data_IF_470967524723
#
_entry.id   IF_470967524723
#
_cell.length_a   1.000
_cell.length_b   1.000
_cell.length_c   1.000
_cell.angle_alpha   90.00
_cell.angle_beta   90.00
_cell.angle_gamma   90.00
#
_symmetry.space_group_name_H-M   'P 1'
#
loop_
_entity.id
_entity.type
_entity.pdbx_description
1 polymer ?
#
# COMPACT_ATOMS: atom_id res chain seq x y z
N UNK A 1 15.65 17.61 -3.19
CA UNK A 1 14.14 17.36 -3.14
C UNK A 1 14.00 16.07 -2.52
N UNK A 2 13.20 15.72 -1.03
CA UNK A 2 13.72 14.66 -0.61
C UNK A 2 13.07 13.94 -1.02
N UNK A 3 13.77 12.60 -1.59
CA UNK A 3 13.09 11.62 -2.25
C UNK A 3 12.32 10.88 -1.33
N UNK A 4 10.65 10.50 -1.54
CA UNK A 4 10.02 9.51 -0.43
C UNK A 4 10.75 8.21 -0.95
N UNK A 5 10.39 7.29 0.01
CA UNK A 5 10.91 5.82 0.09
C UNK A 5 9.34 5.36 -0.45
N UNK A 6 9.72 4.91 -1.95
CA UNK A 6 8.50 4.46 -2.48
C UNK A 6 8.42 3.32 -2.76
N UNK A 7 7.79 2.24 -2.87
CA UNK A 7 7.40 0.80 -3.03
C UNK A 7 8.29 0.45 -4.59
N UNK A 8 8.08 -0.86 -4.72
CA UNK A 8 8.55 -1.24 -6.34
C UNK A 8 7.75 -0.76 -7.39
N UNK A 9 6.38 -1.00 -7.52
CA UNK A 9 5.41 -0.56 -8.23
C UNK A 9 4.49 0.57 -8.26
N UNK A 10 4.26 0.58 -6.85
CA UNK A 10 3.00 1.18 -6.19
C UNK A 10 3.79 2.75 -5.51
N UNK A 11 2.94 3.94 -5.90
CA UNK A 11 3.89 5.40 -5.45
C UNK A 11 2.74 5.70 -4.71
N UNK A 12 3.37 6.05 -2.95
CA UNK A 12 2.83 6.87 -2.27
C UNK A 12 2.03 8.17 -2.28
N UNK A 13 0.73 7.97 -2.48
CA UNK A 13 -0.69 8.87 -2.54
C UNK A 13 0.71 9.93 -1.08
N UNK A 14 -0.25 11.60 -1.70
CA UNK A 14 -0.27 12.73 -0.82
C UNK A 14 -0.42 12.48 0.74
N UNK A 15 -1.54 11.90 0.74
CA UNK A 15 -2.10 11.78 1.74
C UNK A 15 -1.41 10.96 3.00
N UNK A 16 -0.94 9.49 2.45
CA UNK A 16 0.18 9.25 2.64
C UNK A 16 1.75 9.69 3.49
N UNK A 17 1.97 10.33 2.18
CA UNK A 17 3.28 10.97 2.60
C UNK A 17 3.08 11.99 3.43
N UNK A 18 2.38 13.00 3.30
CA UNK A 18 1.95 14.09 4.23
C UNK A 18 1.82 13.40 6.03
N UNK A 19 0.90 12.43 6.51
CA UNK A 19 0.90 11.69 7.09
C UNK A 19 2.28 11.35 7.74
N UNK A 20 2.85 10.41 7.41
CA UNK A 20 4.29 9.86 7.67
C UNK A 20 5.34 10.94 8.17
N UNK A 21 4.89 11.67 6.48
CA UNK A 21 6.51 13.13 7.58
C UNK A 21 5.91 13.87 8.49
N UNK A 22 4.76 13.84 8.58
CA UNK A 22 4.30 14.72 10.27
C UNK A 22 5.38 14.17 11.54
N UNK A 23 5.34 12.77 11.41
CA UNK A 23 5.95 12.45 12.55
C UNK A 23 7.24 11.62 11.84
N UNK A 24 8.36 12.54 12.14
CA UNK A 24 9.87 11.98 12.14
C UNK A 24 10.25 10.18 12.45
N UNK A 25 9.55 9.88 13.80
CA UNK A 25 9.77 8.11 14.15
C UNK A 25 9.29 7.54 12.91
N UNK A 26 7.75 7.40 12.74
CA UNK A 26 7.18 6.77 11.80
C UNK A 26 7.72 7.02 10.67
N UNK A 27 8.03 7.94 10.41
CA UNK A 27 8.87 8.25 9.01
C UNK A 27 10.27 7.18 8.99
N UNK A 28 10.59 7.87 9.74
CA UNK A 28 11.67 6.44 10.05
C UNK A 28 11.67 5.16 9.46
N UNK A 29 10.89 4.43 10.46
CA UNK A 29 10.07 3.16 10.26
C UNK A 29 9.98 3.11 9.15
N UNK A 30 9.44 3.74 8.27
CA UNK A 30 9.12 3.91 7.24
C UNK A 30 10.56 3.55 5.85
N UNK A 31 11.14 4.61 6.01
CA UNK A 31 12.25 4.43 5.19
C UNK A 31 12.90 3.14 5.44
N UNK A 32 12.98 2.25 6.54
CA UNK A 32 13.43 0.92 7.34
C UNK A 32 12.76 0.01 6.65
N UNK A 33 11.43 0.22 5.89
CA UNK A 33 11.24 -0.77 5.10
C UNK A 33 11.87 -1.19 4.25
N UNK A 34 11.78 -2.73 3.34
CA UNK A 34 12.19 -2.85 2.31
C UNK A 34 11.21 -2.69 1.27
N UNK A 35 11.49 -2.09 -0.14
CA UNK A 35 11.16 -1.48 -0.90
C UNK A 35 9.21 -2.09 -1.29
N UNK A 36 9.39 -3.58 -0.96
CA UNK A 36 8.33 -4.55 -1.40
C UNK A 36 7.38 -4.50 0.47
N UNK A 37 7.98 -4.15 1.40
CA UNK A 37 7.06 -3.89 2.69
C UNK A 37 6.43 -2.49 2.35
N UNK A 38 6.85 -1.53 1.65
CA UNK A 38 6.32 -0.20 1.58
C UNK A 38 5.45 -0.43 0.28
N UNK A 39 5.46 -1.26 -0.65
CA UNK A 39 4.72 -1.40 -1.67
C UNK A 39 3.45 -2.04 -1.19
N UNK A 40 3.54 -3.27 -0.01
CA UNK A 40 2.47 -4.05 0.34
C UNK A 40 1.46 -3.11 1.01
N UNK A 41 1.79 -1.66 2.00
CA UNK A 41 1.20 -0.42 2.32
C UNK A 41 0.59 -0.02 1.36
N UNK A 42 1.22 0.37 0.04
CA UNK A 42 0.92 1.20 -0.71
C UNK A 42 -0.33 0.92 -1.34
N UNK A 43 -0.35 -0.57 -1.66
CA UNK A 43 -1.22 -0.89 -2.52
C UNK A 43 -2.33 -1.48 -1.75
N UNK A 44 -2.05 -2.02 -0.43
CA UNK A 44 -3.01 -1.97 0.54
C UNK A 44 -4.09 -0.40 0.64
N UNK A 45 -3.65 0.77 1.13
CA UNK A 45 -4.18 1.60 1.16
C UNK A 45 -4.97 1.95 -0.48
N UNK A 46 -3.77 2.12 -1.31
CA UNK A 46 -4.89 2.16 -2.82
C UNK A 46 -5.91 1.55 -3.17
N UNK A 47 -6.34 0.03 -2.49
CA UNK A 47 -7.05 -0.64 -2.80
C UNK A 47 -8.47 0.05 -2.58
N UNK A 48 -8.37 0.62 -1.29
CA UNK A 48 -9.83 1.55 -0.63
C UNK A 48 -10.58 2.55 -1.68
N UNK A 49 -11.58 2.04 -2.06
CA UNK A 49 -12.24 2.65 -3.25
C UNK A 49 -13.61 3.79 -2.22
N UNK A 50 -13.35 3.61 -0.84
CA UNK A 50 -14.10 5.04 -0.20
C UNK A 50 -13.02 5.74 0.50
N UNK A 51 -13.14 7.12 0.47
CA UNK A 51 -11.92 8.13 1.10
C UNK A 51 -11.95 7.37 2.95
N UNK A 52 -13.25 7.44 3.57
CA UNK A 52 -13.04 6.85 4.83
C UNK A 52 -12.55 5.89 4.48
N UNK A 53 -12.76 4.83 4.63
CA UNK A 53 -11.37 3.61 4.62
C UNK A 53 -10.10 3.85 4.10
N UNK A 54 -9.90 4.83 3.17
CA UNK A 54 -7.99 4.93 2.90
C UNK A 54 -7.67 5.42 3.85
N UNK A 55 -8.16 6.87 4.41
CA UNK A 55 -7.70 7.41 5.94
C UNK A 55 -8.04 6.73 7.04
N UNK A 56 -8.87 5.98 7.13
CA UNK A 56 -8.38 4.89 8.48
C UNK A 56 -7.27 3.52 8.38
N UNK A 57 -6.94 3.54 6.54
CA UNK A 57 -5.97 2.48 6.56
C UNK A 57 -4.58 3.21 6.84
N UNK A 58 -4.52 4.32 6.63
CA UNK A 58 -3.49 5.31 6.40
C UNK A 58 -2.97 5.23 8.03
N UNK A 59 -4.25 5.60 8.90
CA UNK A 59 -4.00 5.83 10.32
C UNK A 59 -3.23 4.44 10.94
N UNK A 60 -4.24 3.43 10.60
CA UNK A 60 -3.53 2.01 10.64
C UNK A 60 -2.11 1.83 10.34
N UNK A 61 -1.82 2.18 9.44
CA UNK A 61 -0.21 2.11 8.93
C UNK A 61 0.34 2.55 9.53
N UNK A 62 -0.04 4.10 10.58
CA UNK A 62 0.75 4.53 11.27
C UNK A 62 1.21 3.39 12.49
N UNK A 63 0.05 2.72 13.13
CA UNK A 63 0.20 1.88 14.11
C UNK A 63 0.71 0.86 13.95
N UNK A 64 0.51 0.13 13.03
CA UNK A 64 1.29 -0.67 12.68
C UNK A 64 2.98 -0.80 12.11
N UNK A 65 3.19 0.30 11.58
CA UNK A 65 5.10 0.44 11.76
C UNK A 65 5.52 0.69 13.29
N UNK A 66 4.72 0.82 14.13
CA UNK A 66 4.85 1.53 15.80
C UNK A 66 5.05 0.53 16.28
N UNK A 67 4.18 -0.97 16.17
CA UNK A 67 4.44 -1.93 16.49
C UNK A 67 5.29 -2.86 15.58
N UNK A 68 6.02 -2.62 14.87
CA UNK A 68 7.10 -2.68 14.06
C UNK A 68 6.56 -4.02 13.04
N UNK A 69 5.46 -3.91 12.65
CA UNK A 69 5.29 -4.76 11.55
C UNK A 69 5.53 -4.36 10.28
N UNK A 70 5.83 -5.11 9.33
CA UNK A 70 6.60 -4.99 8.28
C UNK A 70 5.68 -4.95 6.87
N UNK A 71 4.41 -5.15 6.91
CA UNK A 71 3.54 -5.47 6.03
C UNK A 71 2.05 -5.28 6.85
N UNK A 72 1.08 -5.07 5.96
CA UNK A 72 -0.58 -4.80 6.25
C UNK A 72 -0.80 -6.08 7.23
N UNK A 73 -1.62 -5.78 8.61
CA UNK A 73 -2.23 -6.92 9.15
C UNK A 73 -3.63 -7.24 7.65
N UNK A 74 -4.05 -8.96 7.90
CA UNK A 74 -4.70 -9.13 6.88
C UNK A 74 -4.95 -8.54 5.57
N UNK A 75 -4.08 -8.73 5.24
CA UNK A 75 -3.51 -8.35 3.64
C UNK A 75 -3.09 -9.56 2.67
N UNK A 76 -3.74 -10.44 1.90
CA UNK A 76 -3.26 -11.39 1.49
C UNK A 76 -2.05 -10.98 0.39
N UNK A 77 -1.88 -9.86 0.19
CA UNK A 77 -0.66 -9.72 -0.43
C UNK A 77 -1.15 -8.87 -1.87
N UNK A 78 0.61 -7.65 -2.12
CA UNK A 78 0.18 -7.30 -3.66
C UNK A 78 0.11 -8.33 -4.65
N UNK A 79 -1.39 -7.68 -5.67
CA UNK A 79 -1.03 -8.55 -6.70
C UNK A 79 -0.29 -8.27 -7.55
N UNK A 80 0.76 -7.47 -7.57
CA UNK A 80 2.21 -7.34 -7.98
C UNK A 80 3.16 -7.91 -8.25
N UNK A 81 2.98 -8.28 -6.87
CA UNK A 81 3.90 -9.52 -6.20
C UNK A 81 4.99 -10.12 -7.34
N UNK A 82 5.52 -10.85 -7.47
CA UNK A 82 6.61 -11.39 -8.82
C UNK A 82 7.27 -12.90 -7.99
N UNK A 83 7.68 -12.46 -6.15
CA UNK A 83 8.10 -13.83 -5.83
C UNK A 83 7.15 -14.74 -5.51
N UNK A 84 5.88 -14.48 -5.73
CA UNK A 84 4.73 -15.14 -5.71
C UNK A 84 3.45 -15.25 -6.01
N UNK A 85 3.01 -16.10 -7.11
CA UNK A 85 2.07 -16.36 -7.21
C UNK A 85 0.70 -15.86 -6.68
N UNK A 86 -0.06 -15.01 -7.91
CA UNK A 86 -1.55 -14.49 -7.11
C UNK A 86 -2.83 -15.72 -6.83
N UNK A 87 -3.27 -15.88 -5.37
CA UNK A 87 -4.40 -16.72 -5.09
C UNK A 87 -5.03 -16.79 -6.08
N UNK A 88 -5.74 -17.89 -6.65
CA UNK A 88 -7.42 -17.86 -7.17
C UNK A 88 -8.56 -16.84 -7.18
N UNK A 89 -8.36 -16.85 -6.05
CA UNK A 89 -9.37 -14.97 -6.00
C UNK A 89 -8.77 -13.44 -6.20
N UNK A 90 -7.29 -13.86 -6.04
CA UNK A 90 -7.01 -12.51 -6.86
C UNK A 90 -6.85 -12.43 -8.00
N UNK A 91 -6.81 -13.93 -8.75
CA UNK A 91 -6.41 -13.42 -9.99
C UNK A 91 -8.14 -13.20 -10.63
N UNK A 92 -9.31 -13.54 -10.20
CA UNK A 92 -10.58 -13.33 -10.45
C UNK A 92 -10.85 -11.82 -10.66
N UNK A 93 -10.46 -11.13 -9.82
CA UNK A 93 -10.51 -9.61 -9.41
C UNK A 93 -10.04 -9.26 -10.27
N UNK A 94 -8.47 -9.42 -10.75
CA UNK A 94 -7.77 -9.21 -12.26
C UNK A 94 -8.55 -9.19 -13.40
N UNK A 95 -9.46 -9.44 -13.26
CA UNK A 95 -10.89 -9.52 -14.74
C UNK A 95 -11.64 -8.57 -14.21
N UNK A 96 -11.37 -7.56 -14.13
CA UNK A 96 -12.07 -5.98 -14.34
C UNK A 96 -11.67 -6.01 -15.63
N UNK A 97 -12.30 -6.25 -16.88
CA UNK A 97 -11.50 -5.94 -18.29
C UNK A 97 -12.29 -4.53 -17.85
N UNK A 98 -11.44 -3.78 -18.46
CA UNK A 98 -11.76 -2.12 -18.93
C UNK A 98 -13.60 -2.30 -19.42
N UNK A 99 -14.26 -1.85 -18.88
CA UNK A 99 -15.48 -1.38 -19.75
C UNK A 99 -15.63 -1.53 -21.25
N UNK A 100 -16.00 -2.34 -22.02
CA UNK A 100 -16.25 -2.34 -23.44
C UNK A 100 -15.80 -1.35 -24.15
N UNK A 101 -15.01 -1.42 -24.92
CA UNK A 101 -14.43 -0.31 -25.79
C UNK A 101 -15.88 -0.75 -27.35
N UNK A 102 -16.85 -0.34 -27.42
CA UNK A 102 -17.69 -0.57 -28.80
C UNK A 102 -18.99 -1.29 -29.07
N UNK A 103 -19.97 -0.75 -28.71
CA UNK A 103 -21.08 -0.89 -29.94
C UNK A 103 -21.51 0.30 -30.11
#
# INVERSE_FOLDING_TARGET
MSEFAEGTVHVAGEDLKSTLQSDPAVLALWQGLTPLGRNEFICWIDDAKQPATRQRRIGRTVEELQEGKKRPCCWVGCIHRTDKAPSPWQQAVLIDEPARKGR
#
